data_IF_598690296724
#
_entry.id   IF_598690296724
#
_cell.length_a   1.000
_cell.length_b   1.000
_cell.length_c   1.000
_cell.angle_alpha   90.00
_cell.angle_beta   90.00
_cell.angle_gamma   90.00
#
_symmetry.space_group_name_H-M   'P 1'
#
loop_
_entity.id
_entity.type
_entity.pdbx_description
1 polymer ?
#
# COMPACT_ATOMS: atom_id res chain seq x y z
N UNK A 1 -5.72 15.41 19.23
CA UNK A 1 -6.11 14.81 20.27
C UNK A 1 -6.73 15.86 21.49
N UNK A 2 -5.70 16.53 21.93
CA UNK A 2 -6.36 17.54 23.16
C UNK A 2 -7.55 18.39 23.02
N UNK A 3 -6.88 19.33 21.75
CA UNK A 3 -8.55 19.67 21.41
C UNK A 3 -9.79 19.38 21.67
N UNK A 4 -9.86 18.17 20.78
CA UNK A 4 -11.34 17.50 20.57
C UNK A 4 -11.68 16.80 21.98
N UNK A 5 -10.83 16.41 23.19
CA UNK A 5 -11.24 15.91 24.26
C UNK A 5 -11.98 17.31 25.16
N UNK A 6 -11.65 18.19 25.34
CA UNK A 6 -12.17 19.78 26.00
C UNK A 6 -13.60 20.12 24.94
N UNK A 7 -13.91 19.57 24.14
CA UNK A 7 -15.14 19.54 23.18
C UNK A 7 -16.36 18.70 23.27
N UNK A 8 -17.27 19.71 23.77
CA UNK A 8 -18.52 19.10 23.83
C UNK A 8 -19.41 18.02 22.71
N UNK A 9 -20.11 17.62 22.79
CA UNK A 9 -21.13 16.42 21.85
C UNK A 9 -21.51 17.53 20.91
N UNK A 10 -22.26 18.93 21.29
CA UNK A 10 -22.57 19.94 20.19
C UNK A 10 -21.54 20.58 19.48
N UNK A 11 -20.46 20.61 19.87
CA UNK A 11 -19.37 21.26 19.15
C UNK A 11 -19.05 20.39 17.94
N UNK A 12 -18.51 20.85 16.74
CA UNK A 12 -17.65 20.07 15.79
C UNK A 12 -16.75 19.99 16.26
N UNK A 13 -15.90 18.44 16.00
CA UNK A 13 -14.45 17.80 16.02
C UNK A 13 -13.51 18.96 15.46
N UNK A 14 -12.55 18.56 15.72
CA UNK A 14 -11.09 19.65 15.46
C UNK A 14 -10.16 18.56 14.38
N UNK A 15 -10.37 19.22 13.17
CA UNK A 15 -9.96 18.47 12.23
C UNK A 15 -8.55 18.47 11.34
N UNK A 16 -8.20 17.88 10.79
CA UNK A 16 -6.83 18.68 10.09
C UNK A 16 -6.50 20.05 9.46
N UNK A 17 -7.93 20.17 8.92
CA UNK A 17 -8.00 21.72 8.33
C UNK A 17 -7.91 22.40 8.83
N UNK A 18 -8.93 22.21 10.11
CA UNK A 18 -8.31 23.47 11.28
C UNK A 18 -6.91 23.46 12.06
N UNK A 19 -5.88 22.71 11.91
CA UNK A 19 -4.30 22.87 12.45
C UNK A 19 -3.76 23.86 11.17
N UNK A 20 -4.46 24.69 9.96
CA UNK A 20 -3.93 24.96 8.93
C UNK A 20 -2.24 24.76 8.28
N UNK A 21 -2.44 23.65 8.60
CA UNK A 21 -0.99 22.52 7.79
C UNK A 21 -1.22 22.38 6.68
N UNK A 22 -2.56 23.04 5.67
CA UNK A 22 -2.48 22.87 4.55
C UNK A 22 -2.34 24.57 3.86
N UNK A 23 -2.34 25.58 4.74
CA UNK A 23 -2.17 26.74 4.84
C UNK A 23 -1.17 27.61 3.45
N UNK A 24 -0.07 27.42 3.77
CA UNK A 24 1.24 27.41 2.62
C UNK A 24 1.38 26.49 1.78
N UNK A 25 0.07 25.65 1.32
CA UNK A 25 0.14 24.86 0.55
C UNK A 25 1.74 23.39 0.73
N UNK A 26 1.98 23.47 1.58
CA UNK A 26 3.25 22.38 1.88
C UNK A 26 2.87 21.19 2.20
N UNK A 27 2.45 20.27 0.91
CA UNK A 27 2.20 18.82 1.51
C UNK A 27 2.19 18.53 -0.24
N UNK A 28 1.96 16.79 -0.47
CA UNK A 28 2.52 16.05 -1.12
C UNK A 28 0.94 15.59 -1.14
N UNK A 29 0.28 15.42 -2.40
CA UNK A 29 -1.10 14.18 -2.92
C UNK A 29 -0.09 13.10 -3.37
N UNK A 30 -0.22 12.00 -3.08
CA UNK A 30 -0.04 10.81 -3.51
C UNK A 30 -1.11 10.02 -3.79
N UNK A 31 -0.98 9.54 -5.59
CA UNK A 31 -2.27 8.52 -6.04
C UNK A 31 -1.31 7.36 -6.25
N UNK A 32 -2.27 6.69 -5.61
CA UNK A 32 -2.24 5.22 -6.03
C UNK A 32 -2.88 4.35 -6.87
N UNK A 33 -2.63 4.02 -7.99
CA UNK A 33 -2.89 3.13 -8.59
C UNK A 33 -3.24 1.87 -9.08
N UNK A 34 -3.92 0.71 -9.29
CA UNK A 34 -3.74 -0.37 -9.84
C UNK A 34 -4.77 -0.89 -11.16
N UNK A 35 -3.52 -1.48 -11.85
CA UNK A 35 -4.10 -2.13 -13.00
C UNK A 35 -3.70 -3.83 -13.48
N UNK A 36 -4.92 -4.47 -13.35
CA UNK A 36 -4.70 -5.85 -13.47
C UNK A 36 -4.27 -6.26 -14.90
N UNK A 37 -2.99 -6.87 -15.12
CA UNK A 37 -2.56 -7.82 -16.51
C UNK A 37 -3.36 -8.99 -16.52
N UNK A 38 -3.45 -9.84 -15.85
CA UNK A 38 -4.07 -10.86 -15.82
C UNK A 38 -4.77 -10.84 -14.27
N UNK A 39 -5.14 -11.93 -13.74
CA UNK A 39 -5.74 -12.16 -12.00
C UNK A 39 -4.77 -12.66 -11.27
N UNK A 40 -3.81 -13.00 -11.52
CA UNK A 40 -2.38 -13.21 -11.17
C UNK A 40 -1.00 -12.25 -11.65
N UNK A 41 -1.54 -11.05 -11.75
CA UNK A 41 -0.26 -10.09 -12.18
C UNK A 41 -0.65 -9.16 -12.49
N UNK A 42 -0.40 -8.22 -11.04
CA UNK A 42 -0.93 -6.57 -10.73
C UNK A 42 0.43 -5.08 -10.77
N UNK A 43 -0.09 -4.56 -11.59
CA UNK A 43 0.71 -3.55 -11.50
C UNK A 43 0.61 -2.02 -10.59
N UNK A 44 1.12 -1.63 -10.41
CA UNK A 44 0.83 -0.55 -9.30
C UNK A 44 1.54 0.56 -9.48
N UNK A 45 0.95 2.12 -10.06
CA UNK A 45 1.29 3.23 -9.81
C UNK A 45 1.30 4.33 -8.81
N UNK A 46 2.29 4.53 -8.31
CA UNK A 46 2.44 5.76 -7.28
C UNK A 46 3.04 7.01 -7.81
N UNK A 47 2.09 7.67 -7.89
CA UNK A 47 2.40 9.22 -8.71
C UNK A 47 2.51 10.17 -7.47
N UNK A 48 3.31 10.63 -7.16
CA UNK A 48 3.34 11.74 -5.84
C UNK A 48 3.58 13.44 -6.57
N UNK A 49 2.66 14.60 -6.25
CA UNK A 49 2.90 15.89 -6.69
C UNK A 49 3.03 16.80 -5.55
N UNK A 50 4.28 17.24 -5.41
CA UNK A 50 4.76 18.25 -3.97
C UNK A 50 3.78 19.35 -4.68
N UNK A 51 2.90 20.04 -3.96
CA UNK A 51 1.96 21.08 -4.15
C UNK A 51 2.68 22.60 -3.44
N UNK A 52 3.56 22.41 -2.41
CA UNK A 52 4.60 23.27 -2.31
C UNK A 52 5.33 24.00 -3.27
N UNK A 53 5.59 25.30 -2.68
CA UNK A 53 6.34 26.43 -3.60
C UNK A 53 7.92 26.25 -4.04
N UNK A 54 8.02 24.58 -3.39
CA UNK A 54 10.22 24.87 -3.22
C UNK A 54 9.68 23.34 -3.10
N UNK A 55 10.94 23.00 -3.80
CA UNK A 55 11.94 21.54 -4.05
C UNK A 55 11.71 20.98 -2.73
N UNK A 56 11.08 19.83 -2.36
CA UNK A 56 11.13 19.17 -1.54
C UNK A 56 11.55 17.28 -1.47
N UNK A 57 11.90 16.64 -0.64
CA UNK A 57 12.00 15.08 -0.52
C UNK A 57 11.12 14.45 0.43
N UNK A 58 10.56 13.27 -0.07
CA UNK A 58 9.28 12.50 -0.11
C UNK A 58 10.58 11.11 0.45
N UNK A 59 9.98 10.67 1.46
CA UNK A 59 10.38 8.91 1.38
C UNK A 59 9.84 8.52 1.12
N UNK A 60 9.07 7.26 0.02
CA UNK A 60 7.96 6.89 -0.28
C UNK A 60 8.46 5.82 0.02
N UNK A 61 7.69 4.70 0.79
CA UNK A 61 7.36 3.08 1.20
C UNK A 61 6.81 1.92 1.16
N UNK A 62 6.94 1.67 -0.84
CA UNK A 62 5.67 0.69 -0.74
C UNK A 62 5.84 -0.32 0.05
N UNK A 63 5.07 -1.61 0.63
CA UNK A 63 5.13 -1.88 1.66
C UNK A 63 4.47 -3.42 1.40
N UNK A 64 5.30 -4.64 1.09
CA UNK A 64 4.78 -6.04 0.71
C UNK A 64 4.72 -6.75 2.27
N UNK A 65 3.78 -7.06 2.78
CA UNK A 65 3.71 -7.72 4.22
C UNK A 65 2.33 -9.07 3.68
N UNK A 66 2.65 -9.90 4.59
CA UNK A 66 1.38 -10.57 5.00
C UNK A 66 1.04 -10.63 6.72
N UNK A 67 -0.61 -10.63 6.39
CA UNK A 67 -1.59 -10.57 7.70
C UNK A 67 -0.47 -11.65 8.57
N UNK A 68 -0.31 -10.98 9.80
CA UNK A 68 0.08 -11.98 11.07
C UNK A 68 -0.83 -12.87 11.70
N UNK A 69 -1.06 -14.24 10.96
CA UNK A 69 -1.83 -15.41 11.52
C UNK A 69 -1.35 -16.23 12.21
N UNK A 70 -0.24 -16.10 11.85
CA UNK A 70 1.06 -17.24 12.11
C UNK A 70 1.32 -17.33 13.16
N UNK A 71 1.45 -16.44 14.69
CA UNK A 71 1.21 -16.65 15.67
C UNK A 71 0.12 -16.90 16.80
N UNK A 72 -1.17 -17.01 16.27
CA UNK A 72 -2.10 -17.42 16.65
C UNK A 72 -2.26 -18.91 16.42
N UNK A 73 -1.84 -19.77 15.61
CA UNK A 73 -2.34 -21.02 15.25
C UNK A 73 -1.28 -21.53 14.74
N UNK A 74 -1.68 -22.80 13.70
CA UNK A 74 -0.21 -23.42 13.53
C UNK A 74 0.19 -23.23 11.67
N UNK A 75 -0.70 -21.84 11.50
CA UNK A 75 -0.33 -21.60 9.71
C UNK A 75 1.35 -21.82 9.69
N UNK A 76 2.03 -22.15 8.54
CA UNK A 76 3.38 -21.88 8.47
C UNK A 76 4.02 -20.87 8.04
N UNK A 77 4.29 -19.92 8.74
CA UNK A 77 5.27 -18.71 8.56
C UNK A 77 5.63 -18.16 7.02
N UNK A 78 4.69 -17.25 6.50
CA UNK A 78 5.17 -16.81 5.21
C UNK A 78 6.45 -16.28 4.87
N UNK A 79 7.51 -15.88 4.01
CA UNK A 79 8.94 -15.43 3.43
C UNK A 79 8.55 -14.37 2.73
N UNK A 80 8.86 -13.32 2.71
CA UNK A 80 9.81 -12.27 1.82
C UNK A 80 10.91 -12.25 1.95
N UNK A 81 11.44 -12.33 0.96
CA UNK A 81 12.95 -12.49 0.33
C UNK A 81 13.38 -11.78 -0.61
N UNK A 82 14.95 -11.15 -0.64
CA UNK A 82 15.40 -9.90 -2.12
C UNK A 82 16.19 -11.44 -2.45
N UNK A 83 15.93 -10.86 -4.11
CA UNK A 83 16.41 -12.25 -4.82
C UNK A 83 17.38 -11.27 -5.57
N UNK A 84 17.17 -10.36 -6.11
CA UNK A 84 17.91 -9.21 -7.45
C UNK A 84 17.19 -8.33 -6.38
N UNK A 85 18.64 -6.88 -6.94
CA UNK A 85 18.16 -5.48 -6.86
C UNK A 85 16.64 -5.29 -7.55
N UNK A 86 16.19 -4.59 -6.86
CA UNK A 86 14.78 -4.22 -6.94
C UNK A 86 13.73 -5.40 -6.44
N UNK A 87 14.28 -6.32 -5.99
CA UNK A 87 13.42 -7.56 -6.68
C UNK A 87 13.20 -8.16 -5.10
N UNK A 88 11.77 -8.65 -4.51
CA UNK A 88 10.80 -9.13 -3.42
C UNK A 88 10.56 -10.28 -3.87
N UNK A 89 10.55 -11.77 -3.61
CA UNK A 89 10.16 -12.60 -3.74
C UNK A 89 9.65 -12.97 -2.69
N UNK A 90 7.49 -13.10 -2.53
CA UNK A 90 7.03 -13.56 -1.60
C UNK A 90 6.48 -15.40 -1.70
N UNK A 91 6.57 -15.86 -0.70
CA UNK A 91 6.10 -16.43 -0.84
C UNK A 91 4.99 -17.34 0.26
N UNK A 92 3.98 -18.15 0.05
CA UNK A 92 2.90 -18.48 1.18
C UNK A 92 2.27 -19.81 0.84
N UNK A 93 1.72 -20.54 1.64
CA UNK A 93 1.43 -22.03 1.49
C UNK A 93 0.37 -21.76 0.34
N UNK A 94 -1.04 -21.19 0.36
CA UNK A 94 -2.09 -21.12 0.14
C UNK A 94 -1.81 -20.48 -1.21
N UNK A 95 -1.00 -19.31 -1.20
CA UNK A 95 -0.83 -17.77 -2.19
C UNK A 95 0.29 -18.72 -3.13
N UNK A 96 1.07 -18.97 -3.08
CA UNK A 96 2.17 -19.99 -3.89
C UNK A 96 3.27 -18.56 -4.21
N UNK A 97 3.67 -18.51 -4.63
CA UNK A 97 5.27 -17.67 -4.96
C UNK A 97 4.25 -16.61 -5.71
N UNK A 98 5.01 -15.09 -5.63
CA UNK A 98 4.95 -14.45 -5.94
C UNK A 98 6.09 -13.56 -6.17
N UNK A 99 6.41 -12.84 -7.15
CA UNK A 99 7.36 -11.82 -7.34
C UNK A 99 6.81 -10.27 -7.48
N UNK A 100 7.05 -9.55 -6.41
CA UNK A 100 7.07 -7.85 -6.55
C UNK A 100 8.72 -7.47 -7.50
N UNK A 101 8.36 -6.66 -8.61
CA UNK A 101 9.87 -5.56 -8.80
C UNK A 101 9.24 -4.53 -8.72
N UNK A 102 10.17 -3.97 -8.72
CA UNK A 102 10.76 -2.41 -7.94
C UNK A 102 11.13 -1.68 -9.36
N UNK A 103 10.64 -0.78 -9.71
CA UNK A 103 11.10 0.32 -10.80
C UNK A 103 12.28 0.54 -10.24
N UNK A 104 13.41 1.41 -10.94
CA UNK A 104 14.86 1.96 -10.46
C UNK A 104 15.17 1.43 -9.16
N UNK A 105 15.23 -0.08 -9.11
CA UNK A 105 16.49 -0.63 -8.16
C UNK A 105 16.41 -0.15 -6.88
N UNK A 106 15.65 0.13 -5.96
CA UNK A 106 15.73 1.11 -4.91
C UNK A 106 16.35 0.25 -3.44
N UNK A 107 16.58 0.84 -2.72
CA UNK A 107 17.11 -0.08 -1.83
C UNK A 107 15.43 -0.58 -0.68
N UNK A 108 16.04 -2.24 -0.74
CA UNK A 108 14.96 -2.79 0.16
C UNK A 108 15.12 -3.44 1.74
N UNK A 109 13.98 -2.83 1.88
CA UNK A 109 14.18 -2.74 3.78
C UNK A 109 13.11 -3.77 4.56
N UNK A 110 13.44 -5.37 5.61
CA UNK A 110 13.08 -6.36 5.73
C UNK A 110 12.59 -6.32 7.54
N UNK A 111 11.58 -6.98 7.92
CA UNK A 111 11.47 -7.29 8.91
C UNK A 111 10.45 -8.04 9.00
N UNK A 112 9.80 -8.15 10.15
CA UNK A 112 8.99 -9.50 10.83
C UNK A 112 7.25 -8.37 10.40
N UNK A 113 6.44 -8.75 9.94
CA UNK A 113 5.05 -8.06 10.35
C UNK A 113 4.45 -8.64 12.05
N UNK A 114 5.32 -8.75 12.70
CA UNK A 114 4.89 -9.08 14.43
C UNK A 114 4.96 -7.42 15.08
N UNK A 115 4.14 -7.24 15.90
CA UNK A 115 3.83 -6.08 17.09
C UNK A 115 5.16 -6.02 17.94
N UNK A 116 5.91 -4.99 17.95
CA UNK A 116 7.37 -4.45 18.84
C UNK A 116 6.39 -4.59 20.16
N UNK A 117 6.50 -5.88 21.23
CA UNK A 117 5.80 -6.42 22.22
C UNK A 117 6.50 -5.48 23.16
N UNK A 118 8.05 -5.19 23.12
CA UNK A 118 8.86 -4.63 24.01
C UNK A 118 8.64 -3.38 24.02
N UNK A 119 8.19 -2.47 23.15
CA UNK A 119 7.97 -0.98 23.28
C UNK A 119 6.16 -0.79 23.62
N UNK A 120 5.10 -2.14 23.15
CA UNK A 120 4.30 -1.79 23.77
C UNK A 120 3.58 -2.32 25.21
N UNK A 121 4.06 -3.51 25.76
CA UNK A 121 3.95 -3.91 26.62
C UNK A 121 5.03 -4.13 27.44
N UNK A 122 6.49 -3.41 27.35
CA UNK A 122 7.59 -4.56 27.89
C UNK A 122 7.51 -5.83 28.49
N UNK A 123 7.42 -6.52 27.17
CA UNK A 123 7.73 -7.97 26.94
C UNK A 123 8.87 -8.01 25.96
N UNK A 124 9.60 -9.68 25.80
CA UNK A 124 10.39 -9.40 24.72
C UNK A 124 10.36 -9.70 23.51
N UNK A 125 10.62 -9.44 22.50
CA UNK A 125 10.08 -9.40 21.03
C UNK A 125 10.25 -10.87 20.68
N UNK A 126 9.59 -11.53 20.02
CA UNK A 126 10.26 -12.89 19.20
C UNK A 126 11.54 -12.50 17.68
N UNK A 127 11.61 -11.31 17.12
CA UNK A 127 12.78 -10.89 16.46
C UNK A 127 12.77 -9.78 17.07
N UNK A 128 14.13 -9.15 16.77
CA UNK A 128 14.75 -8.11 16.57
C UNK A 128 14.26 -7.22 15.65
N UNK A 129 13.61 -7.59 14.79
CA UNK A 129 13.17 -6.89 13.56
C UNK A 129 11.32 -6.85 13.42
N UNK A 130 11.37 -5.93 13.88
CA UNK A 130 9.90 -5.66 13.99
C UNK A 130 8.77 -4.33 13.40
N UNK A 131 7.50 -5.05 12.84
CA UNK A 131 6.78 -4.41 12.10
C UNK A 131 7.18 -2.09 12.21
N UNK A 132 7.74 -2.13 13.21
CA UNK A 132 7.59 -0.43 13.38
C UNK A 132 9.08 0.12 12.79
N UNK A 133 10.15 -1.14 12.89
CA UNK A 133 11.32 -0.56 12.64
C UNK A 133 11.63 0.18 11.82
N UNK A 134 10.77 0.46 10.73
CA UNK A 134 10.96 1.75 9.16
C UNK A 134 11.10 2.49 10.00
N UNK A 135 10.36 2.98 10.97
CA UNK A 135 10.71 4.27 11.57
C UNK A 135 11.97 4.57 12.01
N UNK A 136 12.22 3.58 12.67
CA UNK A 136 13.54 3.55 13.38
C UNK A 136 14.98 3.81 12.52
N UNK A 137 14.54 3.06 11.54
CA UNK A 137 15.77 2.89 10.39
C UNK A 137 15.47 4.76 9.76
N UNK A 138 14.84 5.49 9.30
CA UNK A 138 13.80 6.37 8.69
C UNK A 138 14.36 7.57 9.72
N UNK A 139 13.69 7.58 10.22
CA UNK A 139 13.95 8.39 11.34
C UNK A 139 15.01 8.66 12.49
N UNK A 140 15.48 7.40 13.04
CA UNK A 140 16.47 8.03 14.13
C UNK A 140 17.58 7.37 13.54
N UNK A 141 17.85 7.07 12.29
CA UNK A 141 19.12 6.34 11.81
C UNK A 141 20.12 4.83 11.92
N UNK A 142 18.67 4.25 12.45
CA UNK A 142 19.14 3.04 13.11
C UNK A 142 19.06 2.11 12.02
N UNK A 143 20.20 1.80 11.16
CA UNK A 143 20.54 1.10 10.06
C UNK A 143 20.38 -0.42 10.70
N UNK A 144 20.53 -0.94 11.83
CA UNK A 144 20.12 -2.03 12.28
C UNK A 144 18.94 -2.60 12.98
N UNK A 145 17.69 -1.72 12.70
CA UNK A 145 16.21 -2.34 13.46
C UNK A 145 15.57 -2.97 12.01
N UNK A 146 16.94 -2.85 10.97
CA UNK A 146 15.65 -3.94 9.64
C UNK A 146 16.79 -5.27 9.66
N UNK A 147 16.48 -6.01 8.90
CA UNK A 147 17.09 -7.64 8.86
C UNK A 147 17.92 -7.50 7.93
N UNK A 148 19.54 -7.54 8.09
CA UNK A 148 20.52 -7.46 7.44
C UNK A 148 20.45 -8.69 6.35
N UNK A 149 19.34 -9.80 6.65
CA UNK A 149 19.87 -11.15 5.85
C UNK A 149 18.90 -10.53 4.41
N UNK A 150 18.35 -9.31 4.34
CA UNK A 150 17.15 -9.42 3.26
C UNK A 150 16.10 -10.54 3.45
N UNK A 151 15.56 -10.94 4.38
CA UNK A 151 14.39 -11.49 4.40
C UNK A 151 13.34 -11.18 5.60
N UNK A 152 11.98 -11.44 5.56
CA UNK A 152 10.93 -11.28 6.90
C UNK A 152 9.59 -11.92 6.51
N UNK A 153 8.52 -11.18 7.15
CA UNK A 153 7.85 -11.50 7.00
C UNK A 153 6.57 -9.96 6.11
N UNK A 154 7.28 -9.18 6.19
CA UNK A 154 7.61 -7.85 5.65
C UNK A 154 8.62 -7.15 5.13
N UNK A 155 8.26 -6.11 3.58
CA UNK A 155 9.79 -5.47 3.16
C UNK A 155 8.82 -4.63 2.67
N UNK A 156 9.65 -3.33 2.50
CA UNK A 156 9.81 -2.06 2.19
C UNK A 156 10.58 -1.85 0.90
N UNK A 157 10.12 -1.17 -0.14
CA UNK A 157 10.77 -0.55 -1.23
C UNK A 157 11.23 0.73 -1.30
N UNK A 158 12.43 1.33 -0.42
CA UNK A 158 12.61 2.64 0.08
C UNK A 158 13.26 4.10 -1.63
N UNK A 159 12.53 4.24 -1.50
CA UNK A 159 12.18 5.68 -2.84
C UNK A 159 12.35 7.16 -1.77
N UNK A 160 13.85 7.82 -2.15
CA UNK A 160 13.83 8.79 -1.71
C UNK A 160 14.02 10.14 -2.78
N UNK A 161 12.49 10.74 -3.07
CA UNK A 161 11.97 11.36 -4.44
C UNK A 161 12.67 12.95 -3.86
N UNK A 162 13.33 13.25 -4.63
CA UNK A 162 12.96 14.69 -4.70
C UNK A 162 11.95 15.31 -5.66
N UNK A 163 11.40 16.59 -5.45
CA UNK A 163 10.06 16.90 -6.32
C UNK A 163 10.28 18.12 -6.29
N UNK A 164 10.57 18.67 -7.31
CA UNK A 164 10.70 20.40 -7.70
C UNK A 164 9.42 20.81 -7.38
N UNK A 165 9.35 21.99 -7.23
CA UNK A 165 8.50 22.83 -6.90
C UNK A 165 6.60 22.64 -7.65
N UNK A 166 5.58 22.09 -7.46
CA UNK A 166 5.05 22.13 -8.20
C UNK A 166 4.88 20.73 -9.44
N UNK A 167 5.63 20.20 -9.07
CA UNK A 167 6.45 18.70 -9.82
C UNK A 167 6.09 17.83 -9.52
N UNK A 168 5.69 16.47 -9.74
CA UNK A 168 5.31 15.23 -9.76
C UNK A 168 6.92 13.91 -10.39
N UNK A 169 6.70 13.32 -9.58
CA UNK A 169 7.28 11.92 -9.45
C UNK A 169 6.51 10.75 -9.74
N UNK A 170 6.79 9.40 -10.31
CA UNK A 170 6.08 8.19 -10.96
C UNK A 170 6.83 7.33 -10.23
N UNK A 171 6.81 6.20 -9.49
CA UNK A 171 7.15 4.55 -8.77
C UNK A 171 5.89 3.96 -9.53
N UNK A 172 6.80 2.77 -10.20
CA UNK A 172 6.28 1.83 -10.66
C UNK A 172 6.79 0.36 -10.14
N UNK A 173 5.43 -0.65 -9.32
CA UNK A 173 5.72 -1.55 -8.79
C UNK A 173 5.00 -2.62 -10.13
N UNK A 174 5.45 -3.81 -9.98
CA UNK A 174 5.09 -4.87 -10.36
C UNK A 174 4.51 -6.31 -9.55
N UNK A 175 3.46 -6.95 -8.94
CA UNK A 175 3.52 -8.15 -8.34
C UNK A 175 3.03 -9.02 -9.05
N UNK A 176 3.53 -10.07 -9.57
CA UNK A 176 3.38 -11.16 -10.79
C UNK A 176 3.56 -12.68 -10.23
N UNK A 177 2.57 -13.61 -10.26
CA UNK A 177 3.27 -14.79 -10.16
C UNK A 177 4.27 -15.40 -11.35
N UNK A 178 4.57 -14.38 -12.21
CA UNK A 178 5.20 -14.93 -13.21
C UNK A 178 6.26 -14.23 -13.59
N UNK A 179 7.53 -14.87 -13.58
CA UNK A 179 8.66 -13.82 -13.80
C UNK A 179 8.79 -13.49 -15.34
N UNK A 180 9.32 -12.47 -15.17
CA UNK A 180 9.28 -11.46 -16.48
C UNK A 180 10.96 -10.94 -16.73
N UNK A 181 11.39 -11.00 -17.56
CA UNK A 181 12.65 -10.15 -18.00
C UNK A 181 12.78 -8.77 -18.03
N UNK A 182 12.00 -8.35 -18.40
CA UNK A 182 11.21 -6.38 -18.18
C UNK A 182 10.05 -6.51 -18.13
N UNK A 183 10.11 -6.36 -17.00
CA UNK A 183 8.36 -6.29 -16.00
C UNK A 183 7.32 -5.43 -16.26
N UNK A 184 8.37 -3.86 -17.04
CA UNK A 184 7.98 -2.97 -17.09
C UNK A 184 8.01 -2.12 -18.26
N UNK A 185 8.11 -3.21 -19.43
CA UNK A 185 7.85 -2.76 -20.77
C UNK A 185 6.65 -2.61 -21.65
N UNK A 186 5.36 -3.52 -21.04
CA UNK A 186 3.91 -3.02 -21.22
C UNK A 186 3.56 -2.40 -20.44
N UNK A 187 4.07 -1.45 -19.45
CA UNK A 187 2.86 -1.08 -18.05
C UNK A 187 2.48 -0.31 -18.47
N UNK A 188 2.64 1.03 -19.26
CA UNK A 188 1.76 1.96 -19.91
C UNK A 188 0.35 1.25 -20.72
N UNK A 189 1.11 0.76 -21.52
CA UNK A 189 -0.13 -0.36 -22.35
C UNK A 189 -1.28 -0.79 -21.74
N UNK A 190 -0.89 -1.43 -20.60
CA UNK A 190 -1.17 -2.52 -19.55
C UNK A 190 -2.66 -1.10 -18.54
N UNK A 191 -1.87 -0.12 -18.30
CA UNK A 191 -2.38 0.70 -17.58
C UNK A 191 -3.51 1.59 -18.58
N UNK A 192 -3.27 2.05 -19.75
CA UNK A 192 -3.84 2.86 -20.47
C UNK A 192 -5.07 1.68 -20.75
N UNK A 193 -5.16 0.36 -21.26
CA UNK A 193 -6.19 -0.03 -21.56
C UNK A 193 -7.07 -0.70 -20.07
N UNK A 194 -6.55 -0.70 -19.26
CA UNK A 194 -7.14 -1.15 -17.77
C UNK A 194 -8.20 0.28 -17.89
N UNK A 195 -7.76 1.76 -17.81
CA UNK A 195 -8.41 2.83 -17.97
C UNK A 195 -9.62 3.24 -18.56
N UNK A 196 -9.23 2.73 -20.07
CA UNK A 196 -10.60 2.65 -21.16
C UNK A 196 -11.62 1.63 -20.73
N UNK A 197 -11.15 0.38 -20.41
CA UNK A 197 -12.12 -0.61 -20.33
C UNK A 197 -13.02 0.13 -18.48
N UNK A 198 -12.64 0.64 -17.47
CA UNK A 198 -13.05 1.31 -16.58
C UNK A 198 -14.24 2.33 -16.98
N UNK A 199 -13.77 3.32 -18.11
CA UNK A 199 -14.23 4.32 -18.60
C UNK A 199 -15.68 3.76 -19.41
N UNK A 200 -15.32 2.79 -20.32
CA UNK A 200 -16.59 2.41 -21.19
C UNK A 200 -17.54 1.99 -20.48
N UNK A 201 -16.75 1.10 -19.30
CA UNK A 201 -18.03 0.50 -18.20
C UNK A 201 -18.87 1.83 -17.37
N UNK A 202 -18.23 2.83 -16.82
CA UNK A 202 -19.00 3.30 -16.13
C UNK A 202 -19.66 4.83 -17.15
N UNK A 203 -19.39 5.02 -18.32
CA UNK A 203 -20.06 5.42 -19.71
C UNK A 203 -21.10 5.00 -19.76
N UNK A 204 -21.23 3.20 -19.73
CA UNK A 204 -22.87 2.38 -19.94
C UNK A 204 -23.87 2.73 -18.59
N UNK A 205 -22.88 3.17 -17.71
CA UNK A 205 -24.10 3.13 -16.35
C UNK A 205 -24.41 4.41 -15.73
N UNK A 206 -23.51 5.46 -16.09
CA UNK A 206 -24.02 6.67 -15.92
C UNK A 206 -25.27 7.34 -16.75
N UNK A 207 -26.15 7.88 -16.61
CA UNK A 207 -27.40 8.32 -16.95
C UNK A 207 -26.83 10.05 -17.56
N UNK A 208 -27.23 10.24 -18.71
CA UNK A 208 -26.35 11.29 -19.65
C UNK A 208 -27.14 12.47 -19.32
N UNK A 209 -27.48 12.42 -18.55
CA UNK A 209 -28.40 13.79 -18.15
C UNK A 209 -27.44 14.37 -16.68
N UNK A 210 -26.42 13.42 -16.01
CA UNK A 210 -26.02 14.20 -15.22
C UNK A 210 -24.74 15.48 -15.82
N UNK A 211 -24.44 16.22 -14.97
CA UNK A 211 -23.40 17.20 -14.81
C UNK A 211 -21.92 16.40 -15.15
N UNK A 212 -20.87 17.28 -15.16
CA UNK A 212 -19.38 16.08 -15.16
C UNK A 212 -19.13 16.09 -13.77
N UNK A 213 -19.71 16.92 -12.19
CA UNK A 213 -19.23 17.15 -11.48
C UNK A 213 -19.79 15.92 -10.77
N UNK A 214 -21.39 15.69 -10.80
CA UNK A 214 -22.44 14.49 -10.72
C UNK A 214 -21.86 13.22 -11.04
N UNK A 215 -21.53 13.57 -12.36
CA UNK A 215 -20.58 11.91 -13.01
C UNK A 215 -19.40 11.60 -12.33
N UNK A 216 -18.68 12.30 -12.19
CA UNK A 216 -17.49 12.06 -10.60
C UNK A 216 -17.90 11.32 -9.55
N UNK A 217 -18.84 12.50 -8.89
CA UNK A 217 -19.35 11.47 -7.86
C UNK A 217 -20.19 10.08 -7.69
N UNK A 218 -21.03 10.30 -8.94
CA UNK A 218 -21.71 8.86 -8.80
C UNK A 218 -20.83 7.36 -9.25
N UNK A 219 -19.57 7.81 -10.06
CA UNK A 219 -18.51 7.32 -10.57
C UNK A 219 -17.69 6.40 -9.30
N UNK A 220 -17.33 7.50 -8.42
CA UNK A 220 -16.76 7.30 -6.62
C UNK A 220 -17.87 6.35 -5.94
N UNK A 221 -18.77 6.93 -5.94
CA UNK A 221 -20.08 5.97 -5.40
C UNK A 221 -19.54 4.30 -5.78
N UNK A 222 -20.13 4.66 -6.96
CA UNK A 222 -20.47 2.86 -7.21
C UNK A 222 -19.19 2.17 -7.12
N UNK A 223 -17.63 2.77 -7.45
CA UNK A 223 -16.26 2.48 -7.28
C UNK A 223 -16.12 1.98 -5.92
N UNK A 224 -16.23 2.64 -4.79
CA UNK A 224 -16.81 2.37 -2.93
C UNK A 224 -17.08 1.02 -3.22
N UNK A 225 -18.64 1.40 -3.49
CA UNK A 225 -19.71 0.00 -3.30
C UNK A 225 -18.68 -1.17 -4.07
N UNK A 226 -18.60 -1.32 -5.28
CA UNK A 226 -17.95 -2.60 -6.01
C UNK A 226 -16.39 -3.21 -4.96
N UNK A 227 -15.37 -2.39 -4.30
CA UNK A 227 -14.19 -2.31 -3.71
C UNK A 227 -14.73 -2.76 -2.36
N UNK A 228 -16.05 -2.23 -1.96
CA UNK A 228 -16.56 -2.94 -0.47
C UNK A 228 -17.35 -4.03 -0.63
N UNK A 229 -18.15 -4.57 -1.19
CA UNK A 229 -18.61 -5.53 -1.95
C UNK A 229 -17.70 -6.86 -2.00
N UNK A 230 -16.44 -6.55 -2.49
CA UNK A 230 -15.58 -7.34 -3.04
C UNK A 230 -14.52 -8.19 -1.64
N UNK A 231 -14.54 -6.64 -0.88
CA UNK A 231 -14.21 -7.11 0.50
C UNK A 231 -15.01 -7.75 1.55
N UNK A 232 -16.18 -7.61 1.27
CA UNK A 232 -16.99 -8.40 2.08
C UNK A 232 -16.98 -9.71 1.67
N UNK A 233 -17.61 -10.21 0.17
CA UNK A 233 -17.36 -11.24 -0.53
C UNK A 233 -16.30 -12.33 0.03
N UNK A 234 -15.67 -11.23 0.07
CA UNK A 234 -13.93 -12.17 0.10
C UNK A 234 -13.83 -12.53 1.61
N UNK A 235 -14.16 -11.26 2.54
CA UNK A 235 -14.18 -12.41 3.76
C UNK A 235 -15.32 -13.15 4.31
N UNK A 236 -16.45 -13.07 3.69
CA UNK A 236 -17.32 -14.45 4.15
C UNK A 236 -17.20 -15.51 3.64
N UNK A 237 -16.79 -15.62 2.11
CA UNK A 237 -15.73 -16.82 1.98
C UNK A 237 -14.50 -17.33 2.34
N UNK A 238 -13.67 -16.73 3.49
CA UNK A 238 -12.53 -16.81 4.32
C UNK A 238 -13.52 -17.63 5.16
N UNK A 239 -14.44 -17.10 5.95
CA UNK A 239 -15.06 -17.85 7.21
C UNK A 239 -15.48 -18.84 6.93
N UNK A 240 -15.99 -19.12 5.81
CA UNK A 240 -16.80 -20.70 5.40
C UNK A 240 -15.76 -21.52 5.18
N UNK A 241 -14.40 -21.44 4.98
CA UNK A 241 -13.51 -22.62 4.63
C UNK A 241 -12.59 -22.73 6.01
N UNK A 242 -13.22 -21.76 7.16
CA UNK A 242 -12.39 -21.99 8.36
C UNK A 242 -13.19 -22.27 9.69
N UNK A 243 -14.44 -23.04 9.21
CA UNK A 243 -15.32 -23.10 10.26
C UNK A 243 -15.22 -24.83 10.27
N UNK A 244 -14.71 -25.85 11.12
CA UNK A 244 -15.03 -27.25 10.70
C UNK A 244 -16.14 -27.69 11.28
N UNK A 245 -17.04 -27.39 11.67
CA UNK A 245 -18.31 -27.80 12.69
C UNK A 245 -19.83 -27.89 11.34
N UNK A 246 -19.30 -27.57 9.83
CA UNK A 246 -20.01 -28.66 9.25
C UNK A 246 -19.27 -29.95 8.46
N UNK A 247 -19.22 -30.97 9.28
CA UNK A 247 -19.48 -32.52 8.91
C UNK A 247 -20.47 -33.14 9.80
#
# INVERSE_FOLDING_TARGET
METNRRRSRDELEYELLDTGVFDDDRYFDVFVEYAKADPEDLLIRVTVHNRGPEAAVLHLLPTLWFRNNWTWGDAPKPTVSQTADGTIRATHEVLGERTLNCDGKPELLFTENESNAARLWGQPNPSPYVKDAFHEYMISGRKDAVNPANTGTKAAALYRLEIPAGGSKEVRLRLSAKSAADPFRTFDEIFDSRLQDANEFYDRITPRALSEDERRVHRQALAGMAVGLRSYVAAQLAHHWTDPCHS
#
